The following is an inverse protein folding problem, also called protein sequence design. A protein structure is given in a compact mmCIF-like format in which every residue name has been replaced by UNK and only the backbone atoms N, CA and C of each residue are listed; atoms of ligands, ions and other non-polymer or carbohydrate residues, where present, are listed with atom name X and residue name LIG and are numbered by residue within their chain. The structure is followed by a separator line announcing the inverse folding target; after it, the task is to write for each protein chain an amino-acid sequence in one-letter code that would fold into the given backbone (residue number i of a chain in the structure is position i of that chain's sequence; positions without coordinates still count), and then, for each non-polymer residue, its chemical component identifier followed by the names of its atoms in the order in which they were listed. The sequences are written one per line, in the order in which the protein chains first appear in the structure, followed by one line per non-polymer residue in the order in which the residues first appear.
data_IF_298119726981
#
_entry.id   IF_298119726981
#
_cell.length_a   1.000
_cell.length_b   1.000
_cell.length_c   1.000
_cell.angle_alpha   90.00
_cell.angle_beta   90.00
_cell.angle_gamma   90.00
#
_symmetry.space_group_name_H-M   'P 1'
#
loop_
_entity.id
_entity.type
_entity.pdbx_description
1 polymer ?
#
# COMPACT_ATOMS: atom_id res chain seq x y z
N UNK A 1 -8.29 -5.22 -30.10
CA UNK A 1 -7.59 -4.10 -29.65
C UNK A 1 -7.69 -4.49 -27.63
N UNK A 2 -6.71 -5.67 -27.71
CA UNK A 2 -6.23 -5.69 -25.91
C UNK A 2 -6.09 -4.51 -25.24
N UNK A 3 -7.05 -3.76 -24.30
CA UNK A 3 -6.65 -3.20 -23.18
C UNK A 3 -6.35 -3.56 -22.67
N UNK A 4 -4.70 -3.86 -22.41
CA UNK A 4 -4.41 -4.50 -21.40
C UNK A 4 -3.41 -3.36 -20.80
N UNK A 5 -4.28 -2.10 -20.27
CA UNK A 5 -3.92 -0.94 -19.90
C UNK A 5 -3.08 -1.93 -18.64
N UNK A 6 -1.87 -1.89 -18.26
CA UNK A 6 -1.08 -2.16 -17.10
C UNK A 6 -1.16 -0.90 -15.77
N UNK A 7 -1.41 -0.15 -15.99
CA UNK A 7 -1.94 1.26 -15.55
C UNK A 7 -3.50 0.70 -14.68
N UNK A 8 -4.54 -0.43 -15.26
CA UNK A 8 -5.42 -0.67 -15.20
C UNK A 8 -5.58 -1.94 -13.93
N UNK A 9 -4.20 -2.50 -13.76
CA UNK A 9 -4.10 -3.63 -12.87
C UNK A 9 -3.75 -3.03 -11.33
N UNK A 10 -3.64 -1.61 -11.73
CA UNK A 10 -2.99 -1.44 -9.92
C UNK A 10 -4.19 -1.21 -9.13
N UNK A 11 -4.11 -1.91 -8.12
CA UNK A 11 -5.41 -1.99 -7.03
C UNK A 11 -5.64 -0.40 -6.80
N UNK A 12 -6.47 -0.05 -6.64
CA UNK A 12 -7.42 1.51 -6.16
C UNK A 12 -7.25 1.58 -4.17
N UNK A 13 -6.75 2.78 -4.10
CA UNK A 13 -6.45 2.80 -2.69
C UNK A 13 -8.08 2.62 -1.81
N UNK A 14 -9.64 2.45 -2.62
CA UNK A 14 -10.72 2.04 -2.03
C UNK A 14 -10.80 0.56 -1.77
N UNK A 15 -10.15 -0.29 -2.93
CA UNK A 15 -9.83 -1.75 -3.26
C UNK A 15 -8.65 -2.65 -1.55
N UNK A 16 -7.78 -1.45 -1.62
CA UNK A 16 -6.87 -1.31 -0.60
C UNK A 16 -7.41 -1.23 0.75
N UNK A 17 -8.18 -0.36 1.09
CA UNK A 17 -8.82 0.00 2.47
C UNK A 17 -9.85 -1.10 2.98
N UNK A 18 -10.93 -1.71 1.62
CA UNK A 18 -11.46 -3.05 1.65
C UNK A 18 -10.90 -3.89 2.58
N UNK A 19 -9.55 -4.00 2.41
CA UNK A 19 -8.64 -5.46 2.25
C UNK A 19 -8.72 -5.54 4.02
N UNK A 20 -9.12 -6.75 4.77
CA UNK A 20 -8.94 -7.00 6.25
C UNK A 20 -7.14 -6.73 6.62
N UNK A 21 -6.35 -6.59 6.01
CA UNK A 21 -4.91 -6.55 6.11
C UNK A 21 -4.65 -4.72 6.52
N UNK A 22 -5.57 -3.96 5.88
CA UNK A 22 -5.47 -2.76 6.63
C UNK A 22 -5.94 -2.29 7.37
N UNK A 23 -7.01 -3.15 8.46
CA UNK A 23 -7.55 -3.04 9.64
C UNK A 23 -6.83 -2.60 10.59
N UNK A 24 -5.68 -3.77 11.35
CA UNK A 24 -4.80 -3.92 12.05
C UNK A 24 -3.55 -2.17 11.20
N UNK A 25 -3.33 -2.02 10.34
CA UNK A 25 -2.58 -0.88 10.47
C UNK A 25 -3.26 0.36 10.71
N UNK A 26 -4.49 0.60 10.70
CA UNK A 26 -5.40 1.45 10.66
C UNK A 26 -5.25 1.61 12.37
N UNK A 27 -5.77 0.58 12.99
CA UNK A 27 -5.58 0.49 14.29
C UNK A 27 -4.58 0.97 15.13
N UNK A 28 -3.29 0.77 14.81
CA UNK A 28 -1.93 0.58 14.99
C UNK A 28 -1.43 2.06 14.60
N UNK A 29 -1.46 2.61 13.85
CA UNK A 29 -0.80 4.01 12.82
C UNK A 29 -1.76 4.75 12.77
N UNK A 30 -3.10 4.78 13.10
CA UNK A 30 -4.04 5.20 12.58
C UNK A 30 -4.02 5.40 10.66
N UNK A 31 -5.71 5.93 10.30
CA UNK A 31 -6.17 6.10 9.18
C UNK A 31 -5.55 7.02 8.37
N UNK A 32 -5.38 7.99 8.90
CA UNK A 32 -4.57 9.09 8.08
C UNK A 32 -3.27 8.46 7.53
N UNK A 33 -2.68 8.32 8.40
CA UNK A 33 -1.06 7.78 8.22
C UNK A 33 -0.77 7.08 7.13
N UNK A 34 -1.53 6.05 7.51
CA UNK A 34 -1.93 4.34 6.55
C UNK A 34 -2.39 5.06 5.19
N UNK A 35 -3.41 5.61 4.70
CA UNK A 35 -3.69 6.38 3.80
C UNK A 35 -2.74 7.40 3.13
N UNK A 36 -2.10 7.72 4.02
CA UNK A 36 -1.34 8.64 3.01
C UNK A 36 0.40 7.89 2.32
N UNK A 37 0.25 7.23 3.52
CA UNK A 37 1.13 5.80 2.66
C UNK A 37 1.04 4.98 1.66
N UNK A 38 -0.10 4.56 1.40
CA UNK A 38 -1.02 3.86 0.65
C UNK A 38 -0.81 4.61 -0.31
N UNK A 39 -1.31 5.55 -0.46
CA UNK A 39 -1.26 6.48 -1.53
C UNK A 39 0.17 7.26 -2.50
N UNK A 40 1.07 7.02 -1.49
CA UNK A 40 2.87 7.32 -1.48
C UNK A 40 3.27 5.75 -2.52
N UNK A 41 2.61 5.04 -2.01
CA UNK A 41 3.16 3.20 -2.80
C UNK A 41 2.66 3.51 -3.77
N UNK A 42 1.45 3.44 -3.77
CA UNK A 42 0.41 2.84 -5.74
C UNK A 42 1.30 4.54 -6.27
N UNK A 43 1.57 5.41 -6.18
CA UNK A 43 1.98 6.50 -7.16
C UNK A 43 3.13 5.98 -6.92
N UNK A 44 4.17 5.79 -6.38
CA UNK A 44 5.66 4.78 -6.73
C UNK A 44 5.11 3.46 -7.90
N UNK A 45 4.35 2.96 -7.57
CA UNK A 45 4.35 1.75 -8.66
C UNK A 45 3.78 2.24 -9.81
N UNK A 46 2.37 3.23 -9.77
CA UNK A 46 2.25 3.65 -10.98
C UNK A 46 3.34 4.10 -11.67
N UNK A 47 4.34 5.13 -11.19
CA UNK A 47 5.60 5.46 -11.78
C UNK A 47 6.73 4.70 -12.04
N UNK A 48 6.81 3.41 -11.69
CA UNK A 48 7.82 2.58 -11.66
C UNK A 48 6.87 1.30 -12.92
N UNK A 49 5.74 1.34 -12.87
CA UNK A 49 5.31 0.72 -13.94
C UNK A 49 5.16 1.43 -15.73
N UNK A 50 5.01 2.90 -15.69
CA UNK A 50 5.06 3.59 -16.88
C UNK A 50 6.75 4.10 -17.44
N UNK A 51 7.51 3.23 -16.60
CA UNK A 51 8.97 3.22 -16.49
C UNK A 51 9.24 1.83 -17.13
N UNK A 52 8.43 1.08 -17.37
CA UNK A 52 7.94 -0.31 -17.77
C UNK A 52 8.68 -1.00 -16.85
N UNK A 53 9.05 -0.80 -15.58
CA UNK A 53 8.60 -1.53 -14.33
C UNK A 53 7.47 -2.88 -14.27
N UNK A 54 7.87 -3.73 -12.55
CA UNK A 54 6.88 -4.98 -12.80
C UNK A 54 5.15 -4.06 -11.89
N UNK A 55 4.29 -4.92 -12.30
CA UNK A 55 2.89 -4.61 -11.59
C UNK A 55 3.13 -5.02 -10.56
N UNK A 56 2.74 -4.16 -9.38
CA UNK A 56 1.97 -4.77 -7.69
C UNK A 56 1.08 -4.66 -7.70
N UNK A 57 0.50 -5.76 -7.30
CA UNK A 57 -0.69 -6.83 -6.66
C UNK A 57 -0.73 -6.04 -5.02
N UNK A 58 -1.97 -5.95 -4.69
CA UNK A 58 -2.35 -5.45 -3.66
C UNK A 58 -1.79 -6.03 -2.23
N UNK A 59 -1.38 -7.20 -2.45
CA UNK A 59 -0.63 -7.88 -1.13
C UNK A 59 0.86 -7.52 -0.96
N UNK A 60 1.79 -7.09 -2.57
CA UNK A 60 2.81 -6.70 -2.19
C UNK A 60 2.79 -4.97 -1.63
N UNK A 61 1.99 -4.12 -2.29
CA UNK A 61 1.52 -2.89 -1.52
C UNK A 61 1.42 -2.81 -0.36
N UNK A 62 0.39 -3.79 0.19
CA UNK A 62 0.14 -3.86 1.65
C UNK A 62 1.46 -4.11 2.63
N UNK A 63 2.03 -4.73 2.02
CA UNK A 63 3.76 -5.82 2.86
C UNK A 63 4.37 -4.58 3.16
N UNK A 64 4.83 -3.78 1.55
CA UNK A 64 5.68 -2.57 1.43
C UNK A 64 5.18 -1.52 2.05
N UNK A 65 3.66 -1.15 2.24
CA UNK A 65 2.90 0.03 3.19
C UNK A 65 3.35 -0.42 4.33
N UNK A 66 2.62 -1.64 4.99
CA UNK A 66 2.97 -2.09 6.84
C UNK A 66 4.94 -2.18 7.07
N UNK A 67 5.57 -2.51 6.58
CA UNK A 67 7.27 -2.44 6.33
C UNK A 67 7.52 -0.63 6.38
N UNK A 68 7.55 0.01 5.63
CA UNK A 68 7.28 1.58 5.87
C UNK A 68 6.83 2.00 6.81
N UNK A 69 5.26 1.91 7.48
CA UNK A 69 4.66 2.32 8.56
C UNK A 69 5.67 1.95 10.01
N UNK A 70 6.30 0.59 10.24
CA UNK A 70 7.04 0.04 10.73
C UNK A 70 8.61 1.14 11.09
N UNK A 71 8.97 1.26 10.04
CA UNK A 71 10.18 2.17 10.23
C UNK A 71 9.80 3.86 10.41
N UNK A 72 8.76 4.25 9.58
CA UNK A 72 8.60 5.66 10.16
C UNK A 72 7.93 5.78 11.49
N UNK A 73 7.53 4.73 12.34
CA UNK A 73 6.86 4.53 13.83
C UNK A 73 7.14 3.40 14.94
N UNK A 74 8.60 3.78 14.90
CA UNK A 74 9.51 3.01 15.94
C UNK A 74 8.92 2.38 17.25
N UNK A 75 8.18 3.95 17.76
CA UNK A 75 7.91 3.55 18.94
C UNK A 75 6.27 3.09 19.14
N UNK A 76 5.74 2.74 17.88
CA UNK A 76 4.20 2.41 18.14
C UNK A 76 3.97 1.01 17.98
N UNK A 77 4.67 0.18 17.88
CA UNK A 77 5.07 -1.44 17.87
C UNK A 77 5.59 -1.56 19.61
N UNK A 78 4.25 -1.22 19.58
CA UNK A 78 4.25 -2.19 21.24
C UNK A 78 4.22 -3.52 20.96
N UNK A 79 5.13 -4.21 21.34
CA UNK A 79 5.25 -5.83 20.97
C UNK A 79 4.10 -6.41 21.81
N UNK A 80 2.83 -6.56 21.50
CA UNK A 80 1.72 -7.32 22.27
C UNK A 80 2.23 -9.12 22.68
N UNK A 81 2.87 -8.65 23.63
CA UNK A 81 3.01 -10.30 23.89
C UNK A 81 2.62 -10.43 25.16
#
# INVERSE_FOLDING_TARGET
MSLDNPLARLPSIDQLLINPACEPLIRTYGRTPVVTRLRQQVAGFRDALRAGGVTADAAMILTATAENLARDFPDRLKPVH
#
